data_IF_088458549225
#
_entry.id   IF_088458549225
#
_cell.length_a   1.000
_cell.length_b   1.000
_cell.length_c   1.000
_cell.angle_alpha   90.00
_cell.angle_beta   90.00
_cell.angle_gamma   90.00
#
_symmetry.space_group_name_H-M   'P 1'
#
loop_
_entity.id
_entity.type
_entity.pdbx_description
1 polymer ?
#
# COMPACT_ATOMS: atom_id res chain seq x y z
N UNK A 1 -9.29 -34.46 -0.72
CA UNK A 1 -9.85 -32.89 -1.09
C UNK A 1 -9.85 -32.54 0.72
N UNK A 2 -8.46 -31.92 0.94
CA UNK A 2 -8.28 -31.28 1.68
C UNK A 2 -8.61 -29.88 1.93
N UNK A 3 -9.93 -29.87 2.57
CA UNK A 3 -10.34 -28.53 2.84
C UNK A 3 -9.50 -27.79 3.88
N UNK A 4 -8.71 -26.56 3.41
CA UNK A 4 -8.28 -25.58 4.20
C UNK A 4 -8.84 -24.96 5.09
N UNK A 5 -9.49 -24.55 6.05
CA UNK A 5 -9.80 -24.69 7.29
C UNK A 5 -8.93 -23.10 7.23
N UNK A 6 -9.43 -21.86 7.04
CA UNK A 6 -9.12 -20.67 6.97
C UNK A 6 -9.95 -20.06 7.95
N UNK A 7 -9.15 -19.61 9.52
CA UNK A 7 -9.58 -18.97 10.60
C UNK A 7 -9.80 -17.79 9.99
N UNK A 8 -10.82 -16.90 10.32
CA UNK A 8 -11.15 -15.69 9.98
C UNK A 8 -11.26 -14.69 11.44
N UNK A 9 -10.84 -13.68 11.82
CA UNK A 9 -10.78 -13.16 13.23
C UNK A 9 -11.27 -11.58 13.34
N UNK A 10 -11.72 -11.24 13.67
CA UNK A 10 -12.70 -9.67 14.01
C UNK A 10 -13.81 -9.37 14.80
N UNK A 11 -14.39 -8.22 14.70
CA UNK A 11 -15.82 -8.57 15.05
C UNK A 11 -16.56 -9.57 14.41
N UNK A 12 -16.64 -9.49 13.00
CA UNK A 12 -17.11 -10.60 12.19
C UNK A 12 -15.85 -11.20 12.25
N UNK A 13 -15.81 -12.65 12.16
CA UNK A 13 -14.72 -13.23 11.60
C UNK A 13 -14.98 -13.71 9.94
N UNK A 14 -16.37 -14.07 9.29
CA UNK A 14 -16.93 -14.29 7.81
C UNK A 14 -18.13 -13.56 8.09
N UNK A 15 -18.03 -13.01 6.50
CA UNK A 15 -19.14 -12.21 5.89
C UNK A 15 -19.36 -12.80 4.74
N UNK A 16 -20.76 -13.29 4.19
CA UNK A 16 -21.32 -13.86 3.36
C UNK A 16 -22.33 -12.52 2.80
N UNK A 17 -23.05 -11.71 3.48
CA UNK A 17 -24.02 -10.55 3.23
C UNK A 17 -23.57 -9.28 2.95
N UNK A 18 -24.06 -8.60 2.48
CA UNK A 18 -24.04 -7.01 2.80
C UNK A 18 -24.10 -6.70 4.21
N UNK A 19 -23.02 -5.69 4.52
CA UNK A 19 -22.50 -5.07 5.52
C UNK A 19 -22.51 -3.89 5.96
N UNK A 20 -22.92 -3.28 6.75
CA UNK A 20 -23.03 -1.44 7.11
C UNK A 20 -22.50 -1.80 8.70
N UNK A 21 -21.23 -1.14 9.16
CA UNK A 21 -20.70 -0.79 10.26
C UNK A 21 -20.35 0.60 10.56
N UNK A 22 -21.09 0.96 11.45
CA UNK A 22 -20.76 2.63 11.70
C UNK A 22 -20.44 2.63 12.61
N UNK A 23 -20.00 3.84 13.09
CA UNK A 23 -19.32 4.61 14.61
C UNK A 23 -18.51 3.75 15.59
N UNK A 24 -17.91 2.90 15.41
CA UNK A 24 -17.46 1.85 15.58
C UNK A 24 -15.69 3.10 16.73
N UNK A 25 -15.43 2.34 17.80
CA UNK A 25 -14.38 2.53 18.23
C UNK A 25 -13.84 0.48 18.55
N UNK A 26 -12.55 0.33 18.04
CA UNK A 26 -12.37 -1.13 17.65
C UNK A 26 -10.87 -1.04 18.11
N UNK A 27 -10.77 -1.79 19.68
CA UNK A 27 -9.42 -1.82 19.73
C UNK A 27 -9.21 -3.47 20.14
N UNK A 28 -8.28 -3.69 19.15
CA UNK A 28 -7.62 -5.78 19.13
C UNK A 28 -5.97 -5.50 19.63
N UNK A 29 -5.90 -6.58 20.20
CA UNK A 29 -4.73 -6.98 21.27
C UNK A 29 -4.91 -8.74 20.94
N UNK A 30 -4.25 -8.90 19.37
CA UNK A 30 -4.39 -10.49 19.05
C UNK A 30 -3.01 -10.98 19.11
N UNK A 31 -2.57 -11.93 19.62
CA UNK A 31 -1.38 -12.42 19.56
C UNK A 31 -1.74 -14.16 19.49
N UNK A 32 -1.26 -14.43 18.27
CA UNK A 32 -1.84 -16.29 18.08
C UNK A 32 -0.96 -16.43 16.62
N UNK A 33 -0.44 -17.75 15.97
CA UNK A 33 0.07 -18.52 15.46
C UNK A 33 -0.87 -18.66 14.25
N UNK A 34 -1.93 -18.87 14.01
CA UNK A 34 -2.59 -19.32 12.86
C UNK A 34 -4.39 -18.66 12.39
N UNK A 35 -3.90 -17.26 12.78
CA UNK A 35 -5.10 -16.43 11.52
C UNK A 35 -4.98 -15.56 10.48
N UNK A 36 -5.81 -16.70 9.38
CA UNK A 36 -5.41 -16.69 7.95
C UNK A 36 -5.92 -14.51 7.85
N UNK A 37 -6.82 -14.77 8.53
CA UNK A 37 -7.49 -13.01 8.08
C UNK A 37 -7.84 -12.35 8.80
N UNK A 38 -7.67 -11.25 9.49
CA UNK A 38 -7.52 -10.12 10.50
C UNK A 38 -8.25 -9.23 10.00
N UNK A 39 -9.57 -8.08 10.75
CA UNK A 39 -9.82 -7.24 10.38
C UNK A 39 -10.87 -7.22 11.29
N UNK A 40 -12.13 -5.99 11.64
CA UNK A 40 -13.16 -6.08 12.11
C UNK A 40 -14.12 -6.91 11.29
N UNK A 41 -13.51 -7.03 9.49
CA UNK A 41 -14.01 -7.88 9.04
C UNK A 41 -13.35 -8.68 8.48
N UNK A 42 -12.88 -9.86 9.20
CA UNK A 42 -11.85 -10.51 8.84
C UNK A 42 -11.63 -10.95 7.45
N UNK A 43 -12.81 -11.74 6.73
CA UNK A 43 -13.02 -12.38 5.39
C UNK A 43 -14.96 -11.74 4.94
N UNK A 44 -14.62 -10.84 3.75
CA UNK A 44 -15.79 -10.66 3.25
C UNK A 44 -15.74 -11.53 1.79
N UNK A 45 -17.00 -12.51 1.51
CA UNK A 45 -17.22 -13.46 0.49
C UNK A 45 -17.47 -12.54 -0.49
N UNK A 46 -16.36 -13.13 -1.21
CA UNK A 46 -16.59 -12.77 -2.96
C UNK A 46 -17.49 -12.78 -3.58
N UNK A 47 -18.12 -11.77 -4.12
CA UNK A 47 -19.88 -11.17 -4.55
C UNK A 47 -20.56 -10.74 -3.31
N UNK A 48 -20.01 -10.52 -2.10
CA UNK A 48 -20.85 -9.98 -1.11
C UNK A 48 -21.13 -8.18 -1.93
N UNK A 49 -22.46 -7.87 -2.21
CA UNK A 49 -22.59 -6.97 -3.28
C UNK A 49 -22.24 -5.75 -2.45
N UNK A 50 -22.44 -4.92 -0.88
CA UNK A 50 -21.70 -3.71 -0.75
C UNK A 50 -21.59 -4.72 0.72
N UNK A 51 -20.22 -3.81 1.29
CA UNK A 51 -19.59 -3.48 2.15
C UNK A 51 -19.27 -2.24 2.69
N UNK A 52 -19.78 -1.33 4.00
CA UNK A 52 -19.66 -0.41 3.91
C UNK A 52 -19.19 0.17 5.70
N UNK A 53 -17.82 0.58 6.09
CA UNK A 53 -17.25 0.69 7.42
C UNK A 53 -17.35 2.17 7.44
N UNK A 54 -18.00 2.82 8.19
CA UNK A 54 -17.90 4.44 8.82
C UNK A 54 -17.92 5.21 9.76
N UNK A 55 -17.01 5.98 9.79
CA UNK A 55 -16.95 6.77 11.06
C UNK A 55 -16.29 5.25 12.40
N UNK A 56 -15.06 4.97 11.98
CA UNK A 56 -14.26 4.42 12.84
C UNK A 56 -13.05 4.33 13.39
N UNK A 57 -12.81 3.99 14.23
CA UNK A 57 -11.25 4.40 15.23
C UNK A 57 -11.14 3.49 15.50
N UNK A 58 -9.83 2.39 14.37
CA UNK A 58 -9.21 1.11 15.15
C UNK A 58 -7.94 1.71 16.12
N UNK A 59 -7.54 0.93 16.89
CA UNK A 59 -6.52 0.49 17.34
C UNK A 59 -5.97 -0.45 17.33
N UNK A 60 -5.67 -1.38 16.85
CA UNK A 60 -4.53 -2.65 16.59
C UNK A 60 -3.11 -3.01 16.84
N UNK A 61 -2.87 -4.09 17.74
CA UNK A 61 -1.68 -4.70 17.99
C UNK A 61 -1.96 -5.97 18.07
N UNK A 62 -0.90 -6.50 16.51
CA UNK A 62 -1.20 -7.87 15.74
C UNK A 62 -0.01 -8.28 15.62
N UNK A 63 -0.11 -9.39 16.79
CA UNK A 63 1.55 -10.49 16.25
C UNK A 63 1.23 -11.50 15.64
N UNK A 64 1.31 -11.97 14.66
CA UNK A 64 1.15 -13.73 14.54
C UNK A 64 2.15 -13.97 13.86
N UNK A 65 2.07 -15.72 13.78
CA UNK A 65 3.52 -16.34 13.19
C UNK A 65 3.16 -17.09 11.87
N UNK A 66 1.95 -16.81 11.27
CA UNK A 66 1.53 -16.67 9.70
C UNK A 66 -0.09 -15.91 9.81
N UNK A 67 -0.19 -15.87 8.74
CA UNK A 67 -0.96 -15.42 7.98
C UNK A 67 -1.34 -14.91 6.82
N UNK A 68 -2.84 -14.29 5.77
CA UNK A 68 -2.49 -14.38 4.29
C UNK A 68 -3.18 -12.72 3.82
N UNK A 69 -4.10 -12.31 5.07
CA UNK A 69 -3.81 -11.16 4.81
C UNK A 69 -4.34 -10.15 6.06
N UNK A 70 -3.83 -9.37 6.62
CA UNK A 70 -4.26 -8.63 8.01
C UNK A 70 -4.44 -7.21 7.28
N UNK A 71 -5.54 -6.56 7.97
CA UNK A 71 -6.48 -5.11 7.75
C UNK A 71 -6.83 -5.19 8.98
N UNK A 72 -7.04 -4.04 9.74
CA UNK A 72 -7.62 -3.79 10.43
C UNK A 72 -9.11 -3.61 10.38
N UNK A 73 -9.31 -3.06 9.10
CA UNK A 73 -10.60 -2.94 8.75
C UNK A 73 -11.36 -3.73 8.15
N UNK A 74 -10.36 -4.51 7.11
CA UNK A 74 -10.48 -5.44 6.17
C UNK A 74 -9.55 -6.68 6.15
N UNK A 75 -9.40 -7.97 6.77
CA UNK A 75 -8.60 -8.42 6.35
C UNK A 75 -8.53 -9.10 4.79
N UNK A 76 -9.38 -9.35 4.64
CA UNK A 76 -10.01 -9.35 2.92
C UNK A 76 -11.30 -9.34 2.93
N UNK A 77 -11.86 -8.37 1.27
CA UNK A 77 -12.23 -7.80 0.92
C UNK A 77 -12.86 -8.60 -0.68
N UNK A 78 -13.76 -9.07 -0.35
CA UNK A 78 -14.35 -9.54 -1.71
C UNK A 78 -15.70 -8.99 -2.09
N UNK A 79 -16.11 -7.77 -1.64
CA UNK A 79 -17.01 -7.19 -1.86
C UNK A 79 -17.12 -6.52 -3.61
N UNK A 80 -18.17 -6.52 -3.96
CA UNK A 80 -18.20 -5.62 -5.51
C UNK A 80 -17.84 -4.58 -5.39
N UNK A 81 -18.84 -3.52 -4.19
CA UNK A 81 -18.40 -2.75 -3.64
C UNK A 81 -17.92 -2.29 -2.71
N UNK A 82 -17.21 -2.11 -1.90
CA UNK A 82 -16.68 -1.87 -0.73
C UNK A 82 -16.32 -0.48 -0.53
N UNK A 83 -16.72 0.25 0.80
CA UNK A 83 -16.62 1.82 1.26
C UNK A 83 -15.94 1.85 2.63
N UNK A 84 -14.80 2.52 2.45
CA UNK A 84 -14.41 2.39 3.87
C UNK A 84 -14.39 4.45 4.10
N UNK A 85 -14.89 4.76 5.18
CA UNK A 85 -14.94 6.44 4.97
C UNK A 85 -14.84 6.92 6.21
N UNK A 86 -13.84 7.72 6.34
CA UNK A 86 -13.93 8.54 7.93
C UNK A 86 -13.22 7.68 9.32
N UNK A 87 -12.15 7.04 8.42
CA UNK A 87 -11.56 6.11 9.19
C UNK A 87 -10.18 5.77 10.14
N UNK A 88 -10.01 5.90 11.02
CA UNK A 88 -8.78 6.20 11.66
C UNK A 88 -8.03 5.15 12.22
N UNK A 89 -6.46 4.81 11.26
CA UNK A 89 -6.09 3.42 11.88
C UNK A 89 -4.71 3.58 12.84
N UNK A 90 -4.63 3.47 13.92
CA UNK A 90 -3.13 3.54 14.88
C UNK A 90 -2.92 1.73 15.30
N UNK A 91 -1.83 1.38 15.25
CA UNK A 91 -1.07 0.60 15.73
C UNK A 91 -0.09 -0.45 15.13
N UNK A 92 0.17 -1.52 15.75
CA UNK A 92 1.65 -2.51 15.24
C UNK A 92 0.57 -3.74 14.71
N UNK A 93 1.16 -3.83 13.57
CA UNK A 93 1.13 -5.15 12.82
C UNK A 93 2.70 -5.77 12.80
N UNK A 94 2.82 -7.17 13.01
CA UNK A 94 3.70 -7.59 13.04
C UNK A 94 3.58 -9.32 12.65
N UNK A 95 4.13 -9.95 11.10
CA UNK A 95 3.89 -11.06 10.77
C UNK A 95 5.08 -11.12 9.84
N UNK A 96 5.50 -11.97 10.54
CA UNK A 96 7.26 -12.13 9.31
C UNK A 96 6.82 -13.29 8.23
N UNK A 97 5.69 -13.63 8.61
CA UNK A 97 5.31 -14.98 7.52
C UNK A 97 4.06 -14.46 6.63
N UNK A 98 3.11 -13.19 7.17
CA UNK A 98 1.93 -12.81 6.44
C UNK A 98 2.66 -12.15 5.23
N UNK A 99 1.59 -12.32 4.39
CA UNK A 99 1.46 -11.66 2.73
C UNK A 99 0.26 -10.75 3.13
N UNK A 100 0.38 -10.13 2.32
CA UNK A 100 -1.00 -9.15 2.06
C UNK A 100 -1.47 -8.44 3.44
N UNK A 101 -0.20 -7.18 4.07
CA UNK A 101 -1.10 -6.24 5.27
C UNK A 101 -0.81 -4.97 4.82
N UNK A 102 -1.95 -4.36 5.15
CA UNK A 102 -2.58 -2.87 5.05
C UNK A 102 -2.85 -2.42 5.68
N UNK A 103 -2.62 -1.03 6.61
CA UNK A 103 -3.57 -0.58 7.42
C UNK A 103 -4.50 -0.18 7.93
N UNK A 104 -5.68 -0.73 6.32
CA UNK A 104 -6.87 -0.65 6.32
C UNK A 104 -7.26 -1.83 5.75
N UNK A 105 -7.11 -2.35 4.67
CA UNK A 105 -7.75 -3.50 3.93
C UNK A 105 -6.20 -4.43 3.95
N UNK A 106 -6.40 -5.69 4.45
CA UNK A 106 -5.12 -6.73 3.91
C UNK A 106 -4.84 -6.59 2.60
N UNK A 107 -6.43 -7.48 2.12
CA UNK A 107 -6.41 -7.71 0.52
C UNK A 107 -7.65 -7.67 -0.03
N UNK A 108 -7.59 -6.85 -1.75
CA UNK A 108 -8.66 -6.08 -2.56
C UNK A 108 -8.89 -7.07 -3.21
N UNK A 109 -10.01 -7.68 -3.87
CA UNK A 109 -10.13 -8.50 -4.57
C UNK A 109 -11.22 -7.62 -5.46
N UNK A 110 -12.23 -6.85 -5.48
CA UNK A 110 -12.77 -6.38 -6.56
C UNK A 110 -12.49 -4.31 -5.84
N UNK A 111 -13.64 -3.93 -5.82
CA UNK A 111 -13.99 -2.70 -6.18
C UNK A 111 -13.58 -2.04 -4.68
N UNK A 112 -12.88 -1.15 -3.98
CA UNK A 112 -12.65 -0.88 -2.93
C UNK A 112 -12.34 0.94 -2.88
N UNK A 113 -13.74 1.63 -2.01
CA UNK A 113 -13.36 3.32 -2.10
C UNK A 113 -12.96 3.49 -0.70
N UNK A 114 -11.77 4.13 -0.46
CA UNK A 114 -11.16 5.15 1.05
C UNK A 114 -11.56 6.33 0.49
N UNK A 115 -11.97 6.74 1.80
CA UNK A 115 -12.09 8.29 1.62
C UNK A 115 -12.19 8.74 3.21
N UNK A 116 -10.87 10.19 3.33
CA UNK A 116 -11.05 10.93 4.58
C UNK A 116 -10.68 9.69 5.47
N UNK A 117 -9.50 8.88 5.15
CA UNK A 117 -8.92 8.48 6.34
C UNK A 117 -7.31 8.30 6.70
N UNK A 118 -7.22 7.90 7.73
CA UNK A 118 -5.42 7.73 7.86
C UNK A 118 -5.58 6.91 8.54
N UNK A 119 -4.27 6.34 8.11
CA UNK A 119 -3.10 5.68 9.00
C UNK A 119 -1.78 5.93 9.65
N UNK A 120 -1.41 5.98 10.90
CA UNK A 120 -0.63 7.14 11.71
C UNK A 120 0.65 6.35 12.48
N UNK A 121 1.59 6.31 12.81
CA UNK A 121 1.91 6.30 14.05
C UNK A 121 2.30 4.70 14.41
N UNK A 122 2.34 3.91 13.52
CA UNK A 122 2.06 2.44 13.19
C UNK A 122 3.24 2.06 12.83
N UNK A 123 3.81 0.55 12.98
CA UNK A 123 4.65 -0.18 12.83
C UNK A 123 3.85 -1.76 11.74
N UNK A 124 3.83 -1.54 10.21
CA UNK A 124 4.09 -2.96 9.37
C UNK A 124 4.96 -3.67 9.25
N UNK A 125 4.76 -4.97 9.76
CA UNK A 125 5.81 -6.15 9.11
C UNK A 125 5.06 -7.26 8.47
N UNK A 126 5.51 -7.43 7.10
CA UNK A 126 5.21 -8.68 6.87
C UNK A 126 5.96 -8.86 5.71
N UNK A 127 6.26 -10.20 5.40
CA UNK A 127 6.64 -10.99 4.30
C UNK A 127 6.41 -10.34 2.78
N UNK A 128 5.02 -10.52 1.90
CA UNK A 128 4.98 -9.62 0.72
C UNK A 128 3.87 -8.44 1.06
N UNK A 129 3.65 -8.12 -0.33
CA UNK A 129 2.66 -7.34 -0.31
C UNK A 129 1.95 -6.44 0.54
N UNK A 130 3.09 -5.23 1.40
CA UNK A 130 2.99 -4.58 2.83
C UNK A 130 2.55 -3.19 2.11
N UNK A 131 1.61 -2.50 2.30
CA UNK A 131 1.42 -1.40 2.03
C UNK A 131 0.88 -0.62 3.55
N UNK A 132 0.77 0.35 3.55
CA UNK A 132 0.34 1.41 4.51
C UNK A 132 -1.38 1.51 4.23
N UNK A 133 -1.85 1.39 3.22
CA UNK A 133 -3.46 1.47 3.44
C UNK A 133 -3.58 -0.12 2.87
N UNK A 134 -3.53 -0.42 1.36
CA UNK A 134 -3.86 -1.61 1.33
C UNK A 134 -2.69 -2.50 1.03
N UNK A 135 -2.21 -4.09 1.22
CA UNK A 135 -1.55 -4.49 1.22
C UNK A 135 -1.57 -5.39 0.08
N UNK A 136 -2.59 -5.65 -0.62
CA UNK A 136 -2.39 -5.83 -2.44
C UNK A 136 -3.75 -6.08 -2.78
N UNK A 137 -3.37 -6.11 -3.74
CA UNK A 137 -5.22 -5.78 -4.84
C UNK A 137 -4.82 -6.96 -6.19
N UNK A 138 -6.41 -7.51 -6.72
CA UNK A 138 -6.04 -8.33 -7.80
C UNK A 138 -7.36 -8.35 -8.91
N UNK A 139 -6.39 -8.35 -10.09
CA UNK A 139 -8.05 -8.92 -10.79
C UNK A 139 -9.42 -7.62 -11.56
N UNK A 140 -9.46 -6.94 -11.78
CA UNK A 140 -9.99 -6.01 -12.79
C UNK A 140 -10.70 -5.46 -11.23
N UNK A 141 -9.49 -4.81 -10.54
CA UNK A 141 -10.01 -4.37 -9.51
C UNK A 141 -9.83 -3.05 -9.41
N UNK A 142 -10.48 -1.87 -9.44
CA UNK A 142 -10.41 -0.21 -8.55
C UNK A 142 -10.13 -0.23 -6.84
N UNK A 143 -9.21 0.50 -6.43
CA UNK A 143 -8.94 1.10 -5.54
C UNK A 143 -8.49 2.52 -5.82
N UNK A 144 -9.54 3.26 -4.97
CA UNK A 144 -9.93 5.07 -4.88
C UNK A 144 -9.49 4.98 -3.50
N UNK A 145 -8.72 5.93 -3.34
CA UNK A 145 -7.79 6.49 -2.34
C UNK A 145 -8.16 7.93 -2.24
N UNK A 146 -9.13 8.60 -1.34
CA UNK A 146 -9.18 10.10 -1.37
C UNK A 146 -9.16 10.60 -0.25
N UNK A 147 -8.70 11.78 -0.29
CA UNK A 147 -8.92 12.66 0.97
C UNK A 147 -7.97 12.18 2.03
N UNK A 148 -6.38 11.19 2.05
CA UNK A 148 -6.20 9.88 2.90
C UNK A 148 -4.76 10.19 3.01
N UNK A 149 -4.29 9.96 4.36
CA UNK A 149 -3.32 10.04 4.82
C UNK A 149 -2.55 8.74 5.52
N UNK A 150 -1.13 9.10 5.19
CA UNK A 150 0.28 8.01 5.35
C UNK A 150 0.63 8.61 6.20
N UNK A 151 0.92 8.90 8.08
CA UNK A 151 2.10 9.34 8.23
C UNK A 151 3.08 8.59 9.64
N UNK A 152 3.77 8.98 10.02
CA UNK A 152 4.62 8.24 10.84
C UNK A 152 5.09 6.74 10.42
N UNK A 153 5.16 6.49 9.59
CA UNK A 153 4.49 4.76 9.16
C UNK A 153 6.39 4.00 9.37
N UNK A 154 6.35 2.95 9.90
CA UNK A 154 7.14 2.03 9.75
C UNK A 154 7.15 0.95 9.09
N UNK A 155 6.99 0.90 8.02
CA UNK A 155 6.80 -0.54 6.75
C UNK A 155 7.88 -1.28 6.36
N UNK A 156 7.98 -2.66 7.02
CA UNK A 156 9.02 -3.72 6.33
C UNK A 156 7.94 -4.63 5.61
N UNK A 157 9.21 -5.42 4.73
CA UNK A 157 8.82 -6.16 4.35
C UNK A 157 9.79 -7.21 3.50
N UNK A 158 9.51 -8.52 2.60
CA UNK A 158 10.62 -8.61 1.78
C UNK A 158 10.36 -8.45 0.21
N UNK A 159 9.17 -8.42 0.00
CA UNK A 159 8.67 -8.27 -1.51
C UNK A 159 7.68 -7.11 -1.65
N UNK A 160 7.79 -6.49 -2.42
CA UNK A 160 6.51 -5.66 -2.53
C UNK A 160 5.94 -4.62 -1.58
N UNK A 161 7.05 -3.61 -1.12
CA UNK A 161 6.43 -3.22 0.19
C UNK A 161 6.72 -1.46 -0.40
N UNK A 162 5.56 -0.73 0.62
CA UNK A 162 5.06 0.35 0.12
C UNK A 162 4.38 1.43 1.05
N UNK A 163 4.46 2.71 0.82
CA UNK A 163 3.47 3.36 1.70
C UNK A 163 1.95 3.60 1.56
N UNK A 164 1.55 3.03 0.16
CA UNK A 164 -0.19 3.11 0.10
C UNK A 164 -0.18 1.69 0.14
N UNK A 165 -0.27 0.96 -1.11
CA UNK A 165 -0.30 -0.30 -1.93
C UNK A 165 0.54 -0.93 -2.12
N UNK A 166 1.22 -2.21 -1.83
CA UNK A 166 2.11 -3.06 -1.43
C UNK A 166 2.05 -3.88 -3.21
N UNK A 167 1.15 -4.19 -3.61
CA UNK A 167 1.33 -4.80 -4.92
C UNK A 167 -0.26 -4.75 -5.74
N UNK A 168 -0.17 -4.37 -7.16
CA UNK A 168 -1.07 -4.51 -8.07
C UNK A 168 -0.76 -5.57 -8.81
N UNK A 169 -1.82 -6.59 -8.89
CA UNK A 169 -1.95 -7.69 -10.47
C UNK A 169 -2.24 -7.27 -11.20
N UNK A 170 -1.94 -8.14 -12.56
CA UNK A 170 -2.54 -7.81 -13.17
C UNK A 170 -3.96 -7.86 -13.78
N UNK A 171 -4.72 -8.09 -15.42
CA UNK A 171 -5.90 -7.63 -15.70
C UNK A 171 -6.90 -6.57 -14.79
N UNK A 172 -6.47 -5.44 -15.95
CA UNK A 172 -6.90 -3.52 -15.45
C UNK A 172 -7.19 -3.88 -14.46
N UNK A 173 -6.36 -4.02 -13.41
CA UNK A 173 -6.45 -3.56 -11.71
C UNK A 173 -5.67 -2.16 -11.75
N UNK A 174 -6.91 -1.01 -11.38
CA UNK A 174 -6.45 0.33 -11.23
C UNK A 174 -6.35 0.91 -9.84
N UNK A 175 -5.62 1.99 -9.58
CA UNK A 175 -5.42 2.59 -8.48
C UNK A 175 -5.36 3.98 -8.98
N UNK A 176 -6.23 4.85 -7.86
CA UNK A 176 -6.06 6.50 -8.19
C UNK A 176 -6.01 6.98 -6.69
N UNK A 177 -5.33 7.72 -6.21
CA UNK A 177 -5.02 8.26 -5.64
C UNK A 177 -4.91 10.10 -5.10
N UNK A 178 -6.00 10.67 -4.97
CA UNK A 178 -6.19 12.09 -5.04
C UNK A 178 -6.39 12.49 -3.40
N UNK A 179 -5.89 14.25 -3.75
CA UNK A 179 -5.81 14.79 -2.10
C UNK A 179 -5.15 14.04 -1.07
N UNK A 180 -4.19 13.13 -1.87
CA UNK A 180 -3.66 12.08 -0.53
C UNK A 180 -2.14 12.68 -0.21
N UNK A 181 -1.31 12.63 1.17
CA UNK A 181 -0.39 12.60 1.68
C UNK A 181 -0.01 11.32 2.20
N UNK A 182 1.24 10.87 1.68
CA UNK A 182 2.24 10.01 2.43
C UNK A 182 3.38 10.98 2.93
N UNK A 183 3.97 10.92 4.54
CA UNK A 183 4.79 12.04 5.12
C UNK A 183 5.56 10.98 6.47
N UNK A 184 6.50 11.57 6.80
CA UNK A 184 8.27 10.90 7.51
C UNK A 184 7.34 9.71 7.66
N UNK A 185 7.62 9.09 6.63
CA UNK A 185 7.68 7.39 6.71
C UNK A 185 8.84 6.68 6.30
N UNK A 186 9.27 5.28 6.99
CA UNK A 186 10.26 4.63 6.86
C UNK A 186 9.89 3.58 6.05
N UNK A 187 10.07 2.86 5.13
CA UNK A 187 10.19 2.15 3.89
C UNK A 187 10.85 1.30 3.04
N UNK A 188 10.70 -0.01 4.02
CA UNK A 188 12.18 -0.91 3.73
C UNK A 188 11.84 -2.36 3.30
N UNK A 189 12.70 -2.95 2.09
CA UNK A 189 12.20 -4.14 1.44
C UNK A 189 13.44 -5.09 1.36
N UNK A 190 13.33 -5.98 0.98
CA UNK A 190 14.60 -7.03 1.01
C UNK A 190 14.90 -7.57 -0.51
N UNK A 191 14.43 -7.69 -0.84
CA UNK A 191 14.21 -8.84 -2.74
C UNK A 191 14.10 -7.65 -3.64
N UNK A 192 12.13 -7.74 -3.71
CA UNK A 192 12.27 -7.70 -5.45
C UNK A 192 11.79 -5.99 -5.76
N UNK A 193 10.94 -5.70 -4.65
CA UNK A 193 10.35 -3.85 -5.30
C UNK A 193 9.98 -3.22 -3.73
N UNK A 194 10.38 -1.68 -3.66
CA UNK A 194 10.33 -0.92 -2.63
C UNK A 194 9.79 0.26 -3.42
N UNK A 195 8.35 0.94 -2.85
CA UNK A 195 7.95 1.92 -3.59
C UNK A 195 7.66 3.21 -2.49
N UNK A 196 7.65 4.48 -2.60
CA UNK A 196 7.14 5.48 -1.81
C UNK A 196 5.53 5.39 -1.53
N UNK A 197 4.72 5.12 -2.75
CA UNK A 197 3.26 4.92 -2.78
C UNK A 197 3.12 3.24 -3.42
N UNK A 198 3.78 2.81 -4.39
CA UNK A 198 3.24 1.45 -4.72
C UNK A 198 4.51 0.83 -4.86
N UNK A 199 4.62 -0.42 -4.45
CA UNK A 199 5.38 -1.40 -4.55
C UNK A 199 5.87 -2.15 -5.52
N UNK A 200 4.89 -2.59 -6.25
CA UNK A 200 4.75 -3.44 -7.56
C UNK A 200 3.75 -2.77 -8.59
N UNK A 201 3.58 -2.64 -9.63
CA UNK A 201 2.00 -2.55 -10.59
C UNK A 201 2.92 -3.41 -11.42
N UNK A 202 1.89 -4.53 -11.90
CA UNK A 202 2.12 -5.59 -13.47
C UNK A 202 1.87 -4.67 -14.26
N UNK A 203 2.10 -5.33 -15.83
CA UNK A 203 1.81 -5.04 -17.08
C UNK A 203 -0.25 -5.30 -16.51
N UNK A 204 -0.60 -3.98 -17.99
CA UNK A 204 -2.26 -3.92 -17.85
C UNK A 204 -2.45 -3.02 -16.90
N UNK A 205 -2.50 -2.95 -15.53
CA UNK A 205 -2.79 -2.18 -14.33
C UNK A 205 -2.78 -0.32 -14.38
N UNK A 206 -2.75 0.51 -14.05
CA UNK A 206 -2.80 1.90 -14.21
C UNK A 206 -3.11 2.62 -12.63
N UNK A 207 -2.31 3.27 -13.03
CA UNK A 207 -2.08 4.16 -11.78
C UNK A 207 -2.38 5.89 -11.89
N UNK A 208 -3.13 6.89 -11.07
CA UNK A 208 -3.03 7.85 -11.50
C UNK A 208 -3.45 8.57 -10.21
N UNK A 209 -2.50 9.46 -9.91
CA UNK A 209 -1.97 10.06 -9.13
C UNK A 209 -2.54 11.42 -8.56
N UNK A 210 -3.20 12.33 -8.15
CA UNK A 210 -3.65 13.90 -8.35
C UNK A 210 -3.94 14.55 -6.59
N UNK A 211 -3.26 16.10 -6.90
CA UNK A 211 -3.36 16.63 -6.14
C UNK A 211 -2.78 15.65 -4.66
N UNK A 212 -1.34 15.34 -4.71
CA UNK A 212 -0.84 14.75 -3.47
C UNK A 212 0.52 14.61 -3.42
N UNK A 213 0.86 14.83 -1.93
CA UNK A 213 2.11 14.97 -1.34
C UNK A 213 2.39 14.10 -0.89
N UNK A 214 3.74 13.48 -1.35
CA UNK A 214 4.74 12.29 -0.58
C UNK A 214 5.73 13.40 -0.16
N UNK A 215 6.09 13.13 1.21
CA UNK A 215 7.45 14.13 1.86
C UNK A 215 7.90 13.85 3.02
N UNK A 216 9.07 13.57 2.75
CA UNK A 216 10.36 12.77 3.85
C UNK A 216 10.01 11.57 4.26
N UNK A 217 10.36 10.68 3.12
CA UNK A 217 10.29 9.40 3.33
C UNK A 217 11.86 9.07 2.99
N UNK A 218 11.64 7.62 4.10
CA UNK A 218 13.23 7.05 3.84
C UNK A 218 12.99 5.34 3.24
N UNK A 219 13.21 5.82 2.34
CA UNK A 219 13.05 4.18 1.33
C UNK A 219 14.48 3.17 1.53
N UNK A 220 14.50 1.98 1.83
CA UNK A 220 15.40 1.12 1.15
C UNK A 220 15.24 0.05 0.76
N UNK A 221 15.84 -0.69 -0.34
CA UNK A 221 15.65 -1.97 -0.87
C UNK A 221 16.88 -2.72 -1.49
N UNK A 222 16.33 -4.02 -2.08
CA UNK A 222 18.16 -4.48 -2.48
C UNK A 222 17.42 -4.59 -3.85
N UNK A 223 16.76 -4.62 -4.84
CA UNK A 223 16.32 -4.45 -6.02
C UNK A 223 15.81 -3.19 -6.38
N UNK A 224 14.43 -2.93 -6.38
CA UNK A 224 14.02 -1.70 -7.33
C UNK A 224 13.28 -0.83 -6.23
N UNK A 225 13.90 0.63 -6.11
CA UNK A 225 13.75 1.08 -5.18
C UNK A 225 13.40 2.67 -6.18
N UNK A 226 12.14 2.84 -5.36
CA UNK A 226 11.64 4.35 -6.18
C UNK A 226 10.67 5.30 -4.96
N UNK A 227 10.82 6.56 -5.34
CA UNK A 227 10.12 7.74 -4.53
C UNK A 227 8.55 7.10 -5.00
N UNK A 228 7.95 6.86 -5.83
CA UNK A 228 6.59 6.77 -5.98
C UNK A 228 6.28 5.31 -6.27
N UNK A 229 7.20 4.57 -7.21
CA UNK A 229 6.98 3.19 -7.69
C UNK A 229 8.29 2.40 -7.21
N UNK A 230 8.46 1.01 -6.24
CA UNK A 230 9.47 0.62 -6.41
C UNK A 230 9.36 -0.33 -7.84
N UNK A 231 8.40 -0.98 -8.79
CA UNK A 231 9.06 -1.67 -10.26
C UNK A 231 7.10 -1.13 -11.14
N UNK A 232 7.28 -0.37 -12.08
CA UNK A 232 6.37 -0.39 -12.72
C UNK A 232 6.58 -1.04 -13.94
N UNK A 233 5.42 -1.41 -14.58
CA UNK A 233 4.69 -2.07 -15.70
C UNK A 233 3.99 -1.56 -16.84
N UNK A 234 3.66 -0.97 -16.47
CA UNK A 234 2.13 -0.12 -17.06
C UNK A 234 2.25 1.57 -16.96
N UNK A 235 1.32 2.36 -16.77
CA UNK A 235 0.96 3.86 -16.49
C UNK A 235 0.97 3.75 -15.90
N UNK A 236 2.08 5.06 -15.46
CA UNK A 236 1.62 6.24 -14.08
C UNK A 236 1.02 7.55 -14.88
N UNK A 237 0.32 8.03 -13.94
CA UNK A 237 -0.47 9.63 -14.34
C UNK A 237 0.01 10.68 -12.86
N UNK A 238 0.50 11.25 -13.23
CA UNK A 238 1.35 11.98 -11.84
C UNK A 238 0.11 13.39 -11.99
N UNK A 239 -0.92 14.10 -11.43
CA UNK A 239 -1.12 15.60 -11.58
C UNK A 239 -1.02 15.60 -10.67
N UNK A 240 -0.63 17.87 -10.72
CA UNK A 240 0.00 18.50 -9.31
C UNK A 240 0.30 17.52 -8.17
N UNK A 241 1.16 16.53 -8.24
CA UNK A 241 1.70 16.17 -7.33
C UNK A 241 2.82 16.20 -6.71
N UNK A 242 3.52 16.78 -5.78
CA UNK A 242 4.68 16.68 -5.34
C UNK A 242 5.36 15.51 -4.48
N UNK A 243 6.35 15.46 -4.71
CA UNK A 243 7.30 14.34 -4.27
C UNK A 243 8.70 15.29 -4.00
N UNK A 244 8.57 15.37 -2.69
CA UNK A 244 10.25 16.25 -2.12
C UNK A 244 10.62 15.70 -0.87
N UNK A 245 11.61 15.94 -0.72
CA UNK A 245 12.72 15.23 0.29
C UNK A 245 12.84 13.32 0.50
N UNK A 246 12.35 13.03 -0.83
CA UNK A 246 12.63 11.83 -0.62
C UNK A 246 14.10 10.82 -0.68
N UNK A 247 14.04 10.00 0.53
CA UNK A 247 15.85 9.49 0.76
C UNK A 247 15.69 8.18 0.29
N UNK A 248 16.61 7.80 -0.68
CA UNK A 248 16.63 6.46 -1.56
C UNK A 248 17.98 5.59 -1.61
N UNK A 249 17.94 4.46 -0.88
CA UNK A 249 18.97 3.79 -0.32
C UNK A 249 18.87 2.26 -0.18
N UNK A 250 20.00 1.40 -0.69
CA UNK A 250 19.68 0.05 -1.08
C UNK A 250 21.08 -0.57 -1.17
N UNK A 251 21.39 -1.66 -1.41
CA UNK A 251 22.45 -2.63 -2.53
C UNK A 251 22.03 -3.12 -3.82
N UNK A 252 22.57 -2.95 -5.30
CA UNK A 252 22.23 -3.90 -5.84
C UNK A 252 21.04 -3.22 -6.59
N UNK A 253 20.55 -2.14 -6.14
CA UNK A 253 19.42 -2.04 -7.19
C UNK A 253 19.32 -0.95 -7.81
N UNK A 254 18.26 -0.59 -8.76
CA UNK A 254 17.51 0.56 -9.45
C UNK A 254 17.38 1.39 -8.92
N UNK A 255 17.91 2.57 -8.76
CA UNK A 255 17.19 3.58 -8.07
C UNK A 255 16.38 4.92 -8.90
N UNK A 256 15.21 5.20 -8.57
CA UNK A 256 14.37 6.44 -9.46
C UNK A 256 13.68 7.02 -8.68
N UNK A 257 13.76 8.75 -8.56
CA UNK A 257 13.19 9.07 -7.46
C UNK A 257 11.96 9.11 -7.55
N UNK A 258 10.94 8.62 -8.69
CA UNK A 258 9.78 8.36 -9.10
C UNK A 258 9.67 6.62 -9.26
N UNK A 259 10.32 6.29 -10.12
CA UNK A 259 9.76 4.99 -10.59
C UNK A 259 11.63 4.17 -10.02
N UNK A 260 11.75 3.38 -9.31
CA UNK A 260 12.79 2.29 -9.57
C UNK A 260 13.19 1.94 -10.67
N UNK A 261 12.54 0.81 -11.13
CA UNK A 261 12.92 0.30 -12.25
C UNK A 261 11.13 -0.11 -13.20
N UNK A 262 12.04 0.29 -14.36
CA UNK A 262 10.70 0.41 -15.65
C UNK A 262 10.50 -0.38 -16.13
N UNK A 263 9.70 -1.18 -16.56
CA UNK A 263 9.57 -2.95 -17.83
C UNK A 263 9.13 -2.33 -18.69
N UNK A 264 7.85 -1.40 -18.89
CA UNK A 264 7.33 -1.41 -20.13
C UNK A 264 6.24 -0.46 -19.61
N UNK A 265 6.68 0.90 -18.78
CA UNK A 265 5.39 2.00 -18.32
C UNK A 265 5.49 2.96 -19.07
N UNK A 266 4.23 3.77 -19.06
CA UNK A 266 3.89 4.99 -20.13
C UNK A 266 3.35 6.06 -19.04
N UNK A 267 4.60 7.32 -18.84
CA UNK A 267 4.16 8.40 -17.70
C UNK A 267 3.70 9.68 -18.16
N UNK A 268 2.79 10.13 -17.32
CA UNK A 268 2.35 11.33 -17.48
C UNK A 268 2.52 12.19 -16.57
N UNK A 269 3.18 13.18 -16.85
CA UNK A 269 3.42 14.60 -15.61
C UNK A 269 3.09 15.29 -16.38
N UNK A 270 2.23 15.86 -14.79
CA UNK A 270 1.49 17.71 -14.95
C UNK A 270 1.39 17.93 -13.89
N UNK A 271 2.27 19.49 -14.24
CA UNK A 271 2.84 20.39 -13.17
C UNK A 271 2.98 19.11 -11.37
N UNK A 272 3.84 18.48 -12.05
CA UNK A 272 4.03 17.18 -11.04
C UNK A 272 5.74 17.66 -10.64
N UNK A 273 6.26 17.73 -9.48
CA UNK A 273 7.30 17.96 -9.36
C UNK A 273 8.04 16.60 -8.02
N UNK A 274 9.20 16.39 -8.50
CA UNK A 274 10.24 15.19 -7.82
C UNK A 274 11.63 15.79 -7.46
N UNK A 275 11.75 15.56 -6.03
CA UNK A 275 13.27 15.58 -5.72
C UNK A 275 13.58 15.02 -4.89
N UNK A 276 14.98 14.55 -4.47
CA UNK A 276 15.31 13.51 -3.81
C UNK A 276 16.93 14.45 -3.29
N UNK A 277 17.13 14.33 -2.12
CA UNK A 277 17.90 14.87 -1.52
C UNK A 277 19.31 13.57 -0.96
N UNK A 278 19.28 12.34 -1.32
CA UNK A 278 20.01 11.31 -1.03
C UNK A 278 19.71 10.32 -1.86
N UNK A 279 20.13 9.20 -2.73
CA UNK A 279 20.14 8.31 -2.97
C UNK A 279 21.86 7.86 -3.51
N UNK A 280 21.51 6.42 -2.20
CA UNK A 280 22.85 5.62 -2.19
C UNK A 280 22.50 4.08 -2.67
N UNK A 281 23.16 4.11 -3.87
CA UNK A 281 23.34 2.27 -4.26
C UNK A 281 23.27 2.20 -5.95
N UNK A 282 23.72 3.66 -6.48
CA UNK A 282 23.81 3.67 -7.79
C UNK A 282 24.82 3.12 -8.32
N UNK A 283 25.36 1.94 -9.37
CA UNK A 283 26.32 1.82 -10.50
C UNK A 283 26.26 3.05 -11.30
N UNK A 284 27.65 3.40 -11.70
CA UNK A 284 27.77 4.68 -11.85
C UNK A 284 27.62 5.33 -13.13
N UNK A 285 26.66 4.37 -14.58
CA UNK A 285 26.69 4.34 -15.66
C UNK A 285 25.56 4.79 -16.69
N UNK A 286 24.01 5.18 -15.29
CA UNK A 286 23.04 5.41 -15.92
C UNK A 286 22.14 6.64 -15.85
N UNK A 287 22.37 8.22 -15.98
CA UNK A 287 21.75 9.43 -15.37
C UNK A 287 21.46 9.67 -16.73
N UNK A 288 20.05 9.40 -17.30
CA UNK A 288 19.78 10.24 -18.22
C UNK A 288 18.70 11.50 -17.90
N UNK A 289 19.29 12.05 -17.98
CA UNK A 289 18.30 13.90 -17.81
C UNK A 289 17.45 13.80 -19.03
N UNK A 290 15.51 13.36 -18.33
CA UNK A 290 14.98 14.02 -18.98
C UNK A 290 14.23 15.43 -19.03
N UNK A 291 14.32 16.29 -20.26
CA UNK A 291 14.39 17.53 -20.51
C UNK A 291 12.59 17.79 -20.04
N UNK A 292 12.30 18.36 -18.54
CA UNK A 292 11.49 19.60 -18.18
C UNK A 292 11.75 19.72 -17.40
N UNK A 293 12.03 21.07 -16.15
CA UNK A 293 12.41 21.43 -15.33
C UNK A 293 13.29 20.31 -14.53
N UNK A 294 13.91 20.23 -14.73
CA UNK A 294 14.69 19.42 -13.39
C UNK A 294 16.06 19.82 -12.83
N UNK A 295 16.15 20.55 -11.25
CA UNK A 295 17.31 20.35 -10.84
C UNK A 295 17.46 19.85 -9.95
N UNK A 296 18.11 18.32 -10.24
CA UNK A 296 19.19 17.52 -9.34
C UNK A 296 19.87 18.39 -9.02
N UNK A 297 19.57 18.31 -7.74
CA UNK A 297 20.67 19.20 -6.42
C UNK A 297 21.27 17.94 -5.96
N UNK A 298 22.77 17.79 -6.00
CA UNK A 298 23.27 16.67 -5.49
C UNK A 298 23.35 15.75 -6.45
N UNK A 299 24.55 15.32 -7.00
CA UNK A 299 25.82 15.29 -7.21
C UNK A 299 26.76 15.37 -6.91
#
# INVERSE_FOLDING_TARGET
>A
MTIYKFNHFGLIGFNSGNTSIKNIFATFSVNGALFNRFGIIGFQQLNSIYAEVINLISSSSVSSTSGMSIGPVFGYDGSKNCSVQNTSVVGNISSGFSNHIGGIVGFQYLNTTIINSSVQNSSFQGLNNVGGIIGGQITNSNASIVNSSVNSLNISGTSYVSGIIGWQNQNDTNATIMNSQILNSNISGLSFAVGGIIGYQFSSSNTTIIDSLVKYLNISGSSAVGGIFGKCQSKLYLVNTQINLVRLSGFESDFGVVVGKDESGTYLFQNSTATSNYIKGIKQTECTSLSNIWSVSGC
#
